data_IF_967438257082
#
_entry.id   IF_967438257082
#
_cell.length_a   1.000
_cell.length_b   1.000
_cell.length_c   1.000
_cell.angle_alpha   90.00
_cell.angle_beta   90.00
_cell.angle_gamma   90.00
#
_symmetry.space_group_name_H-M   'P 1'
#
loop_
_entity.id
_entity.type
_entity.pdbx_description
1 polymer ?
#
# COMPACT_ATOMS: atom_id res chain seq x y z
N UNK A 1 13.72 -15.41 -2.55
CA UNK A 1 12.77 -14.36 -3.58
C UNK A 1 12.86 -13.12 -2.63
N UNK A 2 13.65 -12.37 -3.06
CA UNK A 2 13.61 -10.84 -2.90
C UNK A 2 12.38 -10.42 -2.08
N UNK A 3 12.48 -9.73 -1.33
CA UNK A 3 11.03 -9.38 -1.02
C UNK A 3 10.56 -7.98 -1.67
N UNK A 4 9.68 -7.47 -2.35
CA UNK A 4 9.41 -6.63 -3.58
C UNK A 4 8.40 -5.91 -2.72
N UNK A 5 8.44 -4.55 -2.14
CA UNK A 5 7.79 -3.42 -1.74
C UNK A 5 6.45 -3.04 -2.66
N UNK A 6 5.38 -3.60 -2.72
CA UNK A 6 3.95 -3.39 -3.83
C UNK A 6 3.47 -2.27 -3.19
N UNK A 7 3.20 -1.18 -3.64
CA UNK A 7 2.39 -0.29 -3.13
C UNK A 7 0.52 -1.01 -3.42
N UNK A 8 0.03 -0.40 -2.19
CA UNK A 8 -1.38 -0.90 -2.13
C UNK A 8 -2.51 0.05 -1.20
N UNK A 9 -3.37 0.61 -2.32
CA UNK A 9 -4.59 1.55 -1.82
C UNK A 9 -4.99 0.70 -0.31
N UNK A 10 -5.69 1.43 0.34
CA UNK A 10 -6.92 1.02 1.82
C UNK A 10 -7.62 1.89 1.61
N UNK A 11 -9.09 1.61 2.75
CA UNK A 11 -9.74 2.40 2.73
C UNK A 11 -9.84 2.36 4.00
N UNK A 12 -9.72 3.45 4.58
CA UNK A 12 -9.28 4.01 6.15
C UNK A 12 -10.67 3.51 7.03
N UNK A 13 -10.54 3.52 7.83
CA UNK A 13 -12.00 3.50 9.21
C UNK A 13 -12.26 4.14 10.07
N UNK A 14 -11.26 4.13 11.14
CA UNK A 14 -10.79 4.79 12.34
C UNK A 14 -9.71 4.49 13.02
N UNK A 15 -8.90 5.27 13.55
CA UNK A 15 -7.48 5.47 13.76
C UNK A 15 -7.88 5.39 15.32
N UNK A 16 -7.03 4.91 16.65
CA UNK A 16 -7.15 5.53 18.19
C UNK A 16 -5.62 4.62 18.42
N UNK A 17 -5.50 5.54 19.34
CA UNK A 17 -4.13 4.98 20.27
C UNK A 17 -2.70 4.33 19.13
N UNK A 18 -2.89 5.01 18.58
CA UNK A 18 -0.99 4.72 17.32
C UNK A 18 -1.64 3.50 16.60
N UNK A 19 -2.86 2.79 16.68
CA UNK A 19 -3.14 2.07 15.57
C UNK A 19 -4.28 2.51 14.47
N UNK A 20 -4.32 1.65 13.23
CA UNK A 20 -5.66 2.63 12.19
C UNK A 20 -6.20 1.38 11.68
N UNK A 21 -7.33 1.12 11.70
CA UNK A 21 -8.61 0.15 11.33
C UNK A 21 -8.59 0.52 9.99
N UNK A 22 -8.40 -0.53 9.11
CA UNK A 22 -9.23 -0.37 7.37
C UNK A 22 -10.18 -0.94 7.36
N UNK A 23 -10.95 -0.37 6.73
CA UNK A 23 -12.62 -0.93 6.06
C UNK A 23 -12.39 -1.82 4.80
N UNK A 24 -11.44 -1.74 4.17
CA UNK A 24 -10.96 -2.39 2.84
C UNK A 24 -9.23 -2.19 2.48
N UNK A 25 -9.09 -3.30 1.69
CA UNK A 25 -7.60 -2.99 0.77
C UNK A 25 -6.57 -4.15 0.90
N UNK A 26 -6.29 -4.58 2.18
CA UNK A 26 -5.80 -5.91 2.63
C UNK A 26 -6.38 -6.95 2.91
N UNK A 27 -5.65 -8.35 3.02
CA UNK A 27 -6.39 -9.35 4.03
C UNK A 27 -4.85 -9.64 4.51
N UNK A 28 -5.81 -10.32 5.62
CA UNK A 28 -5.25 -10.81 7.01
C UNK A 28 -3.56 -11.53 6.74
N UNK A 29 -3.15 -11.53 7.60
CA UNK A 29 -1.36 -12.01 7.36
C UNK A 29 -1.08 -11.32 6.04
N UNK A 30 -1.24 -10.37 5.27
CA UNK A 30 -0.32 -9.35 4.44
C UNK A 30 0.50 -8.78 5.57
N UNK A 31 2.14 -8.53 5.03
CA UNK A 31 2.84 -7.78 5.96
C UNK A 31 2.99 -6.01 5.60
N UNK A 32 2.68 -5.56 6.02
CA UNK A 32 3.28 -4.32 5.76
C UNK A 32 4.60 -3.64 6.62
N UNK A 33 5.10 -2.23 5.99
CA UNK A 33 6.30 -1.67 6.24
C UNK A 33 5.82 -0.59 7.09
N UNK A 34 6.18 -0.58 8.12
CA UNK A 34 5.85 -0.08 9.72
C UNK A 34 7.29 1.18 10.16
N UNK A 35 8.30 0.86 9.49
CA UNK A 35 9.46 1.58 9.94
C UNK A 35 10.46 1.81 8.44
N UNK A 36 11.10 3.23 8.77
CA UNK A 36 11.48 3.01 7.15
C UNK A 36 10.42 3.30 5.47
N UNK A 37 9.06 4.18 6.06
CA UNK A 37 8.23 4.07 4.70
C UNK A 37 8.95 4.83 4.11
N UNK A 38 9.43 6.33 4.59
CA UNK A 38 9.38 6.93 3.59
C UNK A 38 9.76 6.72 2.71
N UNK A 39 11.37 6.38 2.73
CA UNK A 39 12.41 6.23 1.98
C UNK A 39 11.99 4.89 0.93
N UNK A 40 11.11 3.93 1.14
CA UNK A 40 10.75 2.82 0.59
C UNK A 40 9.61 3.64 -0.34
N UNK A 41 8.98 4.50 0.36
CA UNK A 41 7.77 5.10 -0.90
C UNK A 41 8.38 5.68 -1.88
N UNK A 42 9.30 6.68 -1.58
CA UNK A 42 9.89 7.48 -2.24
C UNK A 42 10.60 6.79 -3.61
N UNK A 43 11.60 5.61 -3.06
CA UNK A 43 11.56 4.41 -4.03
C UNK A 43 10.36 4.21 -4.95
N UNK A 44 9.31 3.68 -4.20
CA UNK A 44 8.52 2.89 -5.00
C UNK A 44 7.84 4.42 -6.27
N UNK A 45 7.80 5.32 -5.96
CA UNK A 45 7.36 6.48 -6.61
C UNK A 45 8.25 6.55 -7.75
N UNK A 46 9.61 7.50 -7.11
CA UNK A 46 10.65 7.12 -8.89
C UNK A 46 10.15 5.64 -9.73
N UNK A 47 10.61 4.39 -9.37
CA UNK A 47 10.41 3.49 -10.13
C UNK A 47 9.12 3.39 -10.98
N UNK A 48 8.42 3.91 -10.44
CA UNK A 48 6.60 4.11 -11.14
C UNK A 48 5.97 3.07 -10.42
N UNK A 49 6.08 2.47 -9.43
CA UNK A 49 5.31 1.35 -8.59
C UNK A 49 3.75 1.71 -8.65
N UNK A 50 3.78 3.36 -7.37
CA UNK A 50 2.81 3.89 -7.70
C UNK A 50 1.66 4.04 -8.69
N UNK A 51 2.79 4.57 -9.72
CA UNK A 51 1.69 4.71 -11.30
C UNK A 51 1.09 3.67 -11.49
N UNK A 52 1.72 2.50 -11.84
CA UNK A 52 1.46 1.05 -12.13
C UNK A 52 0.42 0.46 -11.12
N UNK A 53 0.26 0.55 -10.08
CA UNK A 53 -0.94 0.52 -8.85
C UNK A 53 -2.19 1.22 -9.12
N UNK A 54 -2.20 2.42 -9.92
CA UNK A 54 -2.64 3.25 -10.11
C UNK A 54 -3.66 3.28 -11.19
N UNK A 55 -2.91 2.34 -12.23
CA UNK A 55 -3.53 2.12 -13.91
C UNK A 55 -4.08 0.75 -13.72
N UNK A 56 -3.52 -0.21 -12.92
CA UNK A 56 -4.36 -1.36 -12.84
C UNK A 56 -5.26 -1.35 -11.97
N UNK A 57 -5.94 -0.68 -10.94
CA UNK A 57 -6.55 -0.20 -10.55
C UNK A 57 -8.26 0.33 -11.45
N UNK A 58 -7.50 1.33 -12.10
CA UNK A 58 -8.66 1.60 -13.24
C UNK A 58 -9.21 0.68 -14.47
N UNK A 59 -8.34 -0.31 -14.70
CA UNK A 59 -8.15 -1.18 -15.59
C UNK A 59 -9.51 -2.09 -14.82
N UNK A 60 -9.35 -2.80 -13.71
CA UNK A 60 -10.44 -3.24 -12.57
C UNK A 60 -11.59 -2.71 -12.53
N UNK A 61 -12.12 -1.43 -12.61
CA UNK A 61 -12.93 -0.43 -12.42
C UNK A 61 -14.05 -0.60 -13.81
N UNK A 62 -13.81 -0.98 -15.29
CA UNK A 62 -14.25 -0.85 -16.13
C UNK A 62 -14.78 -2.90 -16.66
#
# INVERSE_FOLDING_TARGET
>A
RLGVFVPKRVAVFQASQGVTALRSGLAEGEKVVSSGLFLIDSEANISGALERMRSESATHAH
#
